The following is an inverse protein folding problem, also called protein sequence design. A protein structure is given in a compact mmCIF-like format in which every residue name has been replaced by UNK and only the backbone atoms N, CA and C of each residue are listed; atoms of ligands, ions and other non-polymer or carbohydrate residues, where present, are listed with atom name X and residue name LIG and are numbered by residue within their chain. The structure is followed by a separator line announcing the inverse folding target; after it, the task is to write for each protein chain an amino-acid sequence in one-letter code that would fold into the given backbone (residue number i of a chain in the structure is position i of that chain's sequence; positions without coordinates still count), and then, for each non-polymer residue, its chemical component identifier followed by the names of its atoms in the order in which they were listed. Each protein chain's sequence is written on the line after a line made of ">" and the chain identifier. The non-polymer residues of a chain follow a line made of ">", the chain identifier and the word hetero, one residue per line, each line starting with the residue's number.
data_IF_694892511740
#
_entry.id   IF_694892511740
#
_cell.length_a   1.000
_cell.length_b   1.000
_cell.length_c   1.000
_cell.angle_alpha   90.00
_cell.angle_beta   90.00
_cell.angle_gamma   90.00
#
_symmetry.space_group_name_H-M   'P 1'
#
loop_
_entity.id
_entity.type
_entity.pdbx_description
1 polymer ?
#
# COMPACT_ATOMS: atom_id res chain seq x y z
N UNK A 1 -13.76 -46.15 -44.09
CA UNK A 1 -15.11 -45.92 -45.13
C UNK A 1 -15.37 -44.40 -44.79
N UNK A 2 -14.98 -43.72 -46.05
CA UNK A 2 -15.17 -42.20 -46.34
C UNK A 2 -14.93 -41.18 -45.22
N UNK A 3 -13.92 -40.68 -45.68
CA UNK A 3 -13.92 -39.31 -45.23
C UNK A 3 -14.45 -38.45 -46.20
N UNK A 4 -14.91 -37.03 -45.81
CA UNK A 4 -15.65 -36.18 -46.53
C UNK A 4 -14.59 -34.94 -46.34
N UNK A 5 -14.48 -34.35 -47.21
CA UNK A 5 -13.72 -32.96 -47.36
C UNK A 5 -14.70 -32.11 -47.31
N UNK A 6 -15.46 -31.22 -46.81
CA UNK A 6 -15.98 -30.00 -47.77
C UNK A 6 -14.71 -28.86 -47.88
N UNK A 7 -14.57 -27.99 -48.77
CA UNK A 7 -13.42 -27.39 -49.15
C UNK A 7 -14.52 -26.32 -49.73
N UNK A 8 -14.13 -25.15 -49.18
CA UNK A 8 -14.78 -23.59 -49.13
C UNK A 8 -14.32 -23.27 -50.79
N UNK A 9 -14.97 -22.93 -51.33
CA UNK A 9 -14.44 -22.13 -52.54
C UNK A 9 -14.80 -20.66 -52.31
N UNK A 10 -13.75 -19.78 -52.44
CA UNK A 10 -13.90 -18.31 -52.84
C UNK A 10 -14.81 -17.64 -53.66
N UNK A 11 -16.32 -17.31 -53.80
CA UNK A 11 -16.32 -16.53 -54.73
C UNK A 11 -16.62 -15.07 -54.75
N UNK A 12 -16.10 -13.87 -55.43
CA UNK A 12 -16.04 -12.94 -55.54
C UNK A 12 -17.48 -12.56 -56.06
N UNK A 13 -18.30 -11.82 -55.83
CA UNK A 13 -19.13 -11.31 -57.02
C UNK A 13 -19.18 -9.50 -56.26
N UNK A 14 -18.31 -9.17 -57.11
CA UNK A 14 -18.31 -7.52 -57.22
C UNK A 14 -19.55 -6.66 -57.95
N UNK A 15 -20.35 -6.21 -57.30
CA UNK A 15 -21.61 -5.27 -57.28
C UNK A 15 -21.58 -3.61 -57.34
N UNK A 16 -20.98 -2.86 -58.11
CA UNK A 16 -20.46 -1.28 -58.53
C UNK A 16 -22.00 -0.80 -58.11
N UNK A 17 -22.37 0.03 -57.17
CA UNK A 17 -23.46 0.93 -56.56
C UNK A 17 -22.70 2.37 -56.60
N UNK A 18 -22.40 2.98 -57.52
CA UNK A 18 -22.00 4.55 -57.36
C UNK A 18 -22.99 5.06 -56.83
N UNK A 19 -22.88 5.89 -55.21
CA UNK A 19 -24.00 6.75 -55.09
C UNK A 19 -22.78 7.88 -54.19
N UNK A 20 -22.92 9.14 -54.79
CA UNK A 20 -21.73 9.89 -53.98
C UNK A 20 -22.43 10.57 -52.57
N UNK A 21 -21.89 10.71 -51.31
CA UNK A 21 -22.21 11.53 -50.50
C UNK A 21 -20.26 11.58 -49.71
N UNK A 22 -20.40 12.93 -49.86
CA UNK A 22 -19.05 13.96 -49.39
C UNK A 22 -18.68 13.20 -48.48
N UNK A 23 -17.68 13.31 -48.41
CA UNK A 23 -15.96 12.79 -47.48
C UNK A 23 -16.13 14.34 -46.54
N UNK A 24 -17.07 13.67 -45.73
CA UNK A 24 -16.78 14.35 -43.99
C UNK A 24 -14.94 13.67 -43.40
N UNK A 25 -14.23 14.15 -43.83
CA UNK A 25 -12.96 14.30 -42.99
C UNK A 25 -12.91 14.39 -41.37
N UNK A 26 -12.66 13.65 -40.70
CA UNK A 26 -12.34 13.43 -39.59
C UNK A 26 -12.58 12.02 -39.30
N UNK A 27 -11.43 11.24 -39.37
CA UNK A 27 -11.15 9.34 -38.69
C UNK A 27 -9.63 10.53 -37.60
N UNK A 28 -10.80 11.13 -36.49
CA UNK A 28 -9.59 11.26 -35.42
C UNK A 28 -9.03 9.96 -35.14
N UNK A 29 -7.83 9.45 -36.13
CA UNK A 29 -6.61 8.29 -34.83
C UNK A 29 -6.55 9.01 -33.84
N UNK A 30 -7.34 8.24 -32.66
CA UNK A 30 -6.63 8.36 -31.38
C UNK A 30 -5.70 7.40 -31.53
N UNK A 31 -4.20 8.24 -31.92
CA UNK A 31 -2.64 8.06 -30.95
C UNK A 31 -3.54 7.49 -29.56
N UNK A 32 -4.14 6.74 -29.14
CA UNK A 32 -3.42 6.60 -27.70
C UNK A 32 -1.78 6.99 -27.65
N UNK A 33 -2.09 8.26 -27.19
CA UNK A 33 -0.97 9.19 -26.47
C UNK A 33 -0.76 8.39 -25.40
N UNK A 34 1.02 8.27 -24.88
CA UNK A 34 0.81 7.85 -23.67
C UNK A 34 1.19 8.69 -22.28
N UNK A 35 0.07 9.02 -22.17
CA UNK A 35 -0.42 9.58 -21.36
C UNK A 35 -0.53 9.32 -19.82
N UNK A 36 0.94 10.45 -19.12
CA UNK A 36 0.99 9.74 -18.09
C UNK A 36 -0.20 9.60 -17.12
N UNK A 37 -0.56 8.66 -16.33
CA UNK A 37 -1.68 8.87 -15.41
C UNK A 37 -1.63 9.56 -14.66
N UNK A 38 -3.34 9.92 -14.44
CA UNK A 38 -3.26 11.47 -13.53
C UNK A 38 -2.34 10.73 -12.34
N UNK A 39 -2.64 11.58 -11.18
CA UNK A 39 -2.33 11.52 -9.95
C UNK A 39 -3.36 12.34 -8.94
N UNK A 40 -4.39 13.06 -9.59
CA UNK A 40 -5.06 13.82 -8.97
C UNK A 40 -6.18 12.54 -7.97
N UNK A 41 -6.64 13.14 -6.92
CA UNK A 41 -7.61 12.56 -6.04
C UNK A 41 -8.55 13.24 -6.63
N UNK A 42 -8.61 14.18 -6.31
CA UNK A 42 -9.92 14.95 -6.96
C UNK A 42 -10.64 14.46 -8.02
N UNK A 43 -9.44 14.32 -9.02
CA UNK A 43 -10.41 13.64 -10.86
C UNK A 43 -11.16 12.54 -10.42
N UNK A 44 -10.50 11.58 -9.34
CA UNK A 44 -10.48 10.32 -9.12
C UNK A 44 -12.18 10.25 -8.32
N UNK A 45 -12.07 10.85 -7.52
CA UNK A 45 -13.52 10.83 -6.40
C UNK A 45 -14.39 11.27 -7.20
N UNK A 46 -14.30 12.11 -8.49
CA UNK A 46 -15.86 12.74 -9.41
C UNK A 46 -15.79 11.34 -9.93
N UNK A 47 -14.92 10.65 -10.10
CA UNK A 47 -15.47 9.29 -11.53
C UNK A 47 -15.88 8.42 -10.19
N UNK A 48 -15.17 8.01 -8.98
CA UNK A 48 -15.45 7.10 -7.90
C UNK A 48 -17.01 7.48 -7.05
N UNK A 49 -17.24 8.77 -7.53
CA UNK A 49 -18.91 9.15 -7.06
C UNK A 49 -20.32 8.76 -8.02
N UNK A 50 -19.87 8.64 -9.30
CA UNK A 50 -20.67 8.22 -10.26
C UNK A 50 -20.57 6.78 -10.59
N UNK A 51 -19.70 5.96 -10.18
CA UNK A 51 -19.12 4.43 -10.39
C UNK A 51 -20.47 3.56 -9.75
N UNK A 52 -21.10 2.83 -10.22
CA UNK A 52 -22.41 1.81 -9.98
C UNK A 52 -21.83 0.43 -9.99
N UNK A 53 -21.00 -0.24 -10.90
CA UNK A 53 -19.92 -1.54 -10.40
C UNK A 53 -18.43 -1.41 -10.58
N UNK A 54 -17.90 -1.24 -9.93
CA UNK A 54 -16.59 -1.34 -8.66
C UNK A 54 -16.05 -2.91 -9.40
N UNK A 55 -15.18 -2.46 -9.91
CA UNK A 55 -14.34 -3.69 -10.32
C UNK A 55 -12.53 -3.56 -8.89
N UNK A 56 -12.44 -4.39 -8.08
CA UNK A 56 -11.26 -3.89 -7.41
C UNK A 56 -10.18 -5.01 -7.49
N UNK A 57 -9.08 -4.88 -8.32
CA UNK A 57 -8.54 -6.55 -8.05
C UNK A 57 -7.03 -6.05 -7.13
N UNK A 58 -6.77 -6.94 -6.48
CA UNK A 58 -5.72 -7.03 -5.40
C UNK A 58 -4.91 -8.31 -5.53
N UNK A 59 -3.79 -7.96 -5.11
CA UNK A 59 -2.45 -8.63 -5.28
C UNK A 59 -1.66 -8.53 -3.91
N UNK A 60 -0.92 -9.21 -3.49
CA UNK A 60 0.18 -9.13 -2.47
C UNK A 60 0.83 -7.80 -1.68
N UNK A 61 0.91 -7.27 -2.37
CA UNK A 61 0.60 -5.72 -1.71
C UNK A 61 0.09 -4.78 -0.78
N UNK A 62 -1.39 -5.25 -1.29
CA UNK A 62 -2.04 -5.34 -0.15
C UNK A 62 -2.44 -5.75 0.96
N UNK A 63 -1.69 -7.18 1.29
CA UNK A 63 -1.15 -7.36 2.27
C UNK A 63 -0.15 -7.13 2.95
N UNK A 64 1.02 -6.31 2.27
CA UNK A 64 2.41 -5.98 3.55
C UNK A 64 2.07 -5.24 4.27
N UNK A 65 1.28 -4.12 4.81
CA UNK A 65 1.01 -3.81 5.56
C UNK A 65 0.40 -4.59 6.72
N UNK A 66 -0.16 -5.93 6.73
CA UNK A 66 -0.32 -6.61 7.35
C UNK A 66 0.72 -7.63 8.05
N UNK A 67 1.89 -6.90 7.66
CA UNK A 67 3.22 -7.87 8.00
C UNK A 67 3.00 -9.74 7.29
N UNK A 68 2.38 -9.63 6.22
CA UNK A 68 2.26 -10.67 5.18
C UNK A 68 3.62 -10.57 4.34
N UNK A 69 4.72 -11.74 4.11
CA UNK A 69 5.82 -11.35 3.05
C UNK A 69 5.02 -11.52 1.90
N UNK A 70 5.57 -10.88 0.59
CA UNK A 70 5.29 -10.55 -0.52
C UNK A 70 6.36 -11.18 -1.80
N UNK A 71 5.80 -11.51 -3.06
CA UNK A 71 6.53 -12.64 -3.21
C UNK A 71 7.88 -11.79 -3.89
N UNK A 72 7.99 -10.50 -3.60
CA UNK A 72 9.41 -9.98 -4.29
C UNK A 72 9.91 -9.58 -3.21
N UNK A 73 11.40 -9.04 -3.12
CA UNK A 73 12.24 -8.68 -2.21
C UNK A 73 12.84 -9.50 -1.36
N UNK A 74 13.13 -9.05 -0.19
CA UNK A 74 13.79 -10.15 0.78
C UNK A 74 12.55 -10.77 1.52
N UNK A 75 11.20 -10.89 1.20
CA UNK A 75 10.05 -11.82 1.63
C UNK A 75 9.56 -12.70 0.67
N UNK A 76 10.16 -12.71 -0.92
CA UNK A 76 10.04 -13.39 -1.54
C UNK A 76 10.46 -14.75 -1.47
N UNK A 77 11.36 -15.06 -0.91
CA UNK A 77 12.25 -16.81 -0.37
C UNK A 77 11.70 -17.16 1.34
N UNK A 78 11.47 -18.16 0.72
CA UNK A 78 11.46 -19.17 2.10
C UNK A 78 12.47 -20.38 1.99
N UNK A 79 13.73 -20.49 3.05
CA UNK A 79 15.04 -21.47 2.97
C UNK A 79 15.86 -20.38 1.99
N UNK A 80 16.07 -21.06 0.66
CA UNK A 80 17.25 -20.61 -0.52
C UNK A 80 16.15 -20.70 -1.16
N UNK A 81 14.67 -20.63 -1.30
CA UNK A 81 14.14 -21.09 -2.73
C UNK A 81 13.19 -19.99 -2.72
N UNK A 82 12.64 -19.25 -4.31
CA UNK A 82 11.59 -18.56 -4.21
C UNK A 82 10.48 -19.01 -4.39
N UNK A 83 9.13 -18.36 -3.99
CA UNK A 83 8.26 -19.09 -3.99
C UNK A 83 7.28 -19.47 -5.68
N UNK A 84 7.78 -18.67 -6.58
CA UNK A 84 7.55 -19.92 -7.46
C UNK A 84 8.39 -20.72 -7.68
N UNK A 85 9.72 -21.05 -7.25
CA UNK A 85 9.73 -22.45 -7.45
C UNK A 85 9.49 -23.63 -6.55
N UNK A 86 8.39 -23.61 -5.43
CA UNK A 86 7.89 -24.63 -4.69
C UNK A 86 6.61 -24.41 -5.02
N UNK A 87 5.60 -23.83 -5.64
CA UNK A 87 4.71 -23.55 -6.01
C UNK A 87 4.27 -24.22 -7.36
N UNK A 88 4.76 -25.28 -7.34
CA UNK A 88 4.35 -25.94 -8.70
C UNK A 88 4.36 -27.43 -8.96
N UNK A 89 3.56 -28.18 -9.97
CA UNK A 89 3.00 -29.35 -9.11
C UNK A 89 4.43 -30.24 -9.88
N UNK A 90 5.60 -29.67 -10.64
CA UNK A 90 6.44 -30.89 -10.60
C UNK A 90 6.89 -30.39 -8.98
N UNK A 91 7.51 -29.35 -8.44
CA UNK A 91 8.18 -29.34 -6.48
C UNK A 91 7.25 -30.02 -6.02
N UNK A 92 6.07 -30.12 -5.78
CA UNK A 92 4.78 -31.06 -5.28
C UNK A 92 5.29 -32.74 -5.63
N UNK A 93 5.13 -32.89 -6.39
CA UNK A 93 5.60 -34.79 -7.11
C UNK A 93 6.78 -34.95 -6.82
N UNK A 94 8.22 -34.10 -6.58
CA UNK A 94 9.15 -34.17 -6.42
C UNK A 94 9.41 -34.66 -4.92
N UNK A 95 8.49 -33.40 -4.20
CA UNK A 95 9.03 -33.30 -2.80
C UNK A 95 8.10 -32.78 -2.20
N UNK A 96 6.60 -33.96 -2.00
CA UNK A 96 5.83 -32.84 -1.27
C UNK A 96 5.56 -32.56 0.12
N UNK A 97 6.84 -33.25 1.04
CA UNK A 97 7.00 -32.86 2.53
C UNK A 97 7.27 -31.51 2.47
N UNK A 98 8.57 -30.89 1.82
CA UNK A 98 9.39 -29.68 1.55
C UNK A 98 7.77 -28.78 0.95
N UNK A 99 7.42 -28.98 -0.12
CA UNK A 99 5.74 -27.84 -0.35
C UNK A 99 4.89 -28.31 0.55
N UNK A 100 4.64 -28.98 1.78
CA UNK A 100 3.58 -28.86 2.57
C UNK A 100 4.42 -28.03 3.73
N UNK A 101 5.77 -28.49 4.27
CA UNK A 101 6.54 -27.11 5.17
C UNK A 101 6.41 -25.98 4.60
N UNK A 102 6.32 -25.78 3.65
CA UNK A 102 6.21 -23.95 2.76
C UNK A 102 4.82 -23.78 3.08
N UNK A 103 4.15 -24.49 2.96
CA UNK A 103 3.02 -24.00 2.93
C UNK A 103 1.86 -24.22 4.35
N UNK A 104 2.69 -25.28 5.01
CA UNK A 104 2.40 -24.59 6.79
C UNK A 104 3.29 -23.96 7.16
N UNK A 105 4.39 -23.43 7.25
CA UNK A 105 4.97 -22.05 7.72
C UNK A 105 3.95 -20.87 7.28
N UNK A 106 3.60 -20.62 6.06
CA UNK A 106 2.73 -19.68 5.72
C UNK A 106 1.17 -19.53 6.83
N UNK A 107 0.68 -20.76 6.61
CA UNK A 107 -0.30 -20.85 7.46
C UNK A 107 -0.51 -20.57 8.96
N UNK A 108 0.81 -21.20 9.36
CA UNK A 108 0.76 -20.35 10.85
C UNK A 108 1.38 -18.89 10.88
N UNK A 109 2.32 -18.60 10.02
CA UNK A 109 2.19 -16.75 9.99
C UNK A 109 1.31 -16.38 9.66
N UNK A 110 0.22 -16.33 8.94
CA UNK A 110 -1.09 -15.96 8.69
C UNK A 110 -1.98 -16.03 10.09
N UNK A 111 -1.79 -16.67 10.99
CA UNK A 111 -2.75 -17.12 12.13
C UNK A 111 -2.81 -15.91 13.04
N UNK A 112 -1.33 -15.30 13.26
CA UNK A 112 -1.29 -14.17 13.66
C UNK A 112 -1.59 -12.82 12.72
N UNK A 113 -2.01 -13.00 11.77
CA UNK A 113 -2.09 -11.82 10.91
C UNK A 113 -3.74 -11.05 10.47
N UNK A 114 -3.75 -9.76 11.05
CA UNK A 114 -5.17 -9.09 11.41
C UNK A 114 -5.00 -8.24 9.38
N UNK A 115 -6.32 -7.78 8.65
CA UNK A 115 -6.67 -6.92 8.03
C UNK A 115 -6.44 -5.95 8.07
N UNK A 116 -5.36 -5.24 7.28
CA UNK A 116 -4.72 -3.61 7.73
C UNK A 116 -5.96 -2.73 6.60
N UNK A 117 -5.79 -1.34 7.27
CA UNK A 117 -6.52 -0.05 6.97
C UNK A 117 -6.74 -0.39 5.13
N UNK A 118 -6.28 -0.62 4.00
CA UNK A 118 -6.55 -1.19 3.25
C UNK A 118 -8.05 -1.93 2.48
N UNK A 119 -7.84 -2.88 3.83
CA UNK A 119 -8.72 -4.34 3.59
C UNK A 119 -10.38 -3.62 3.49
N UNK A 120 -9.80 -2.54 4.96
CA UNK A 120 -11.06 -2.37 5.97
C UNK A 120 -11.66 -1.75 5.11
N UNK A 121 -11.39 -0.38 4.46
CA UNK A 121 -11.59 0.76 3.47
C UNK A 121 -12.25 0.60 2.47
N UNK A 122 -11.76 -0.87 1.59
CA UNK A 122 -13.05 -1.66 0.70
C UNK A 122 -13.66 -2.35 1.41
N UNK A 123 -13.79 -3.20 2.38
CA UNK A 123 -15.14 -3.65 2.66
C UNK A 123 -16.26 -2.95 3.19
N UNK A 124 -15.68 -2.01 3.79
CA UNK A 124 -16.27 -0.40 4.27
C UNK A 124 -17.24 0.23 3.13
N UNK A 125 -16.45 0.38 1.98
CA UNK A 125 -16.76 0.64 0.46
C UNK A 125 -18.25 0.09 0.19
N UNK A 126 -17.57 -1.38 0.14
CA UNK A 126 -18.41 -2.71 -0.55
C UNK A 126 -20.05 -2.48 0.61
N UNK A 127 -19.91 -2.56 1.73
CA UNK A 127 -20.88 -2.31 2.48
C UNK A 127 -21.82 -0.91 2.23
N UNK A 128 -20.97 0.10 2.32
CA UNK A 128 -22.02 1.22 2.01
C UNK A 128 -22.33 1.75 0.97
N UNK A 129 -21.39 1.27 -0.29
CA UNK A 129 -22.39 1.25 -1.78
C UNK A 129 -23.45 -0.09 -2.31
N UNK A 130 -23.34 -0.74 -1.81
CA UNK A 130 -24.45 -1.80 -1.92
C UNK A 130 -25.73 -0.81 -1.22
N UNK A 131 -25.81 -0.60 -0.26
CA UNK A 131 -26.97 0.46 0.28
C UNK A 131 -27.48 1.38 -0.37
N UNK A 132 -26.97 1.73 -1.46
CA UNK A 132 -27.09 2.63 -2.34
C UNK A 132 -27.23 1.99 -3.81
N UNK A 133 -27.32 0.77 -3.68
CA UNK A 133 -27.60 0.24 -5.01
C UNK A 133 -26.48 -0.09 -6.09
N UNK A 134 -25.63 0.30 -5.53
CA UNK A 134 -24.13 0.22 -6.23
C UNK A 134 -23.53 -1.39 -6.06
N UNK A 135 -22.68 -1.97 -6.74
CA UNK A 135 -21.94 -3.30 -6.56
C UNK A 135 -20.96 -2.77 -6.53
N UNK A 136 -19.71 -3.11 -5.38
CA UNK A 136 -18.28 -3.81 -5.63
C UNK A 136 -17.94 -5.33 -5.64
N UNK A 137 -17.02 -5.72 -6.21
CA UNK A 137 -16.17 -7.01 -6.19
C UNK A 137 -15.13 -6.84 -6.41
N UNK A 138 -14.43 -7.81 -5.13
CA UNK A 138 -12.93 -7.82 -5.35
C UNK A 138 -12.65 -8.97 -5.35
N UNK A 139 -11.83 -8.75 -6.64
CA UNK A 139 -10.90 -9.83 -7.24
C UNK A 139 -9.37 -9.99 -7.37
N UNK A 140 -9.21 -11.41 -5.54
CA UNK A 140 -7.91 -11.16 -5.25
C UNK A 140 -6.92 -12.04 -6.22
N UNK A 141 -5.86 -11.96 -6.37
CA UNK A 141 -4.87 -12.47 -6.43
C UNK A 141 -4.07 -13.39 -5.38
N UNK A 142 -4.03 -13.13 -4.00
CA UNK A 142 -3.92 -13.47 -2.73
C UNK A 142 -4.47 -14.50 -1.91
N UNK A 143 -4.24 -15.09 -1.72
CA UNK A 143 -4.54 -16.62 -0.53
C UNK A 143 -4.43 -16.76 0.18
N UNK A 144 -4.56 -15.70 1.19
CA UNK A 144 -3.93 -14.77 2.47
C UNK A 144 -6.07 -14.81 3.07
N UNK A 145 -6.84 -14.93 2.62
CA UNK A 145 -8.26 -14.75 3.54
C UNK A 145 -8.05 -13.33 4.08
N UNK A 146 -7.38 -12.35 3.78
CA UNK A 146 -7.83 -11.27 4.91
C UNK A 146 -9.03 -10.05 4.02
N UNK A 147 -9.17 -9.99 3.21
CA UNK A 147 -10.69 -9.27 2.71
C UNK A 147 -11.79 -10.61 3.21
N UNK A 148 -11.43 -11.39 3.19
CA UNK A 148 -12.59 -11.85 3.70
C UNK A 148 -12.66 -11.72 5.22
N UNK A 149 -11.28 -11.77 6.06
CA UNK A 149 -11.71 -11.78 7.77
C UNK A 149 -11.99 -10.06 7.95
N UNK A 150 -11.40 -8.99 6.66
CA UNK A 150 -12.01 -7.52 6.76
C UNK A 150 -13.65 -7.82 6.29
N UNK A 151 -14.12 -8.41 6.32
CA UNK A 151 -15.94 -9.07 6.38
C UNK A 151 -15.57 -8.44 4.69
N UNK A 152 -15.37 -8.46 3.37
CA UNK A 152 -15.43 -8.47 1.77
C UNK A 152 -16.50 -9.44 1.19
N UNK A 153 -17.49 -9.49 1.12
CA UNK A 153 -18.55 -10.32 0.85
C UNK A 153 -18.74 -11.05 -0.88
N UNK A 154 -18.43 -9.67 -1.26
CA UNK A 154 -18.34 -10.29 -3.06
C UNK A 154 -16.98 -10.20 -3.81
N UNK A 155 -16.50 -11.54 -2.87
CA UNK A 155 -14.78 -11.97 -3.65
C UNK A 155 -14.72 -12.98 -4.20
N UNK A 156 -13.51 -13.01 -5.01
CA UNK A 156 -13.48 -13.53 -6.08
C UNK A 156 -11.74 -14.35 -5.61
N UNK A 157 -11.80 -15.04 -5.02
CA UNK A 157 -10.05 -15.64 -5.07
C UNK A 157 -9.62 -16.18 -5.83
N UNK A 158 -9.05 -15.57 -7.19
CA UNK A 158 -8.51 -16.62 -8.28
C UNK A 158 -7.67 -17.50 -8.51
N UNK A 159 -6.68 -17.62 -7.44
CA UNK A 159 -6.12 -18.71 -7.14
C UNK A 159 -6.00 -19.45 -5.70
N UNK A 160 -7.18 -19.28 -5.21
CA UNK A 160 -7.39 -20.51 -4.31
C UNK A 160 -7.16 -19.83 -3.06
N UNK A 161 -7.11 -20.76 -1.79
CA UNK A 161 -6.36 -20.22 -0.51
C UNK A 161 -6.05 -21.53 0.26
N UNK A 162 -5.01 -20.65 1.35
CA UNK A 162 -3.60 -21.28 2.05
C UNK A 162 -4.92 -22.18 2.92
N UNK A 163 -5.87 -21.86 3.36
CA UNK A 163 -7.15 -22.21 4.21
C UNK A 163 -7.63 -23.23 3.88
N UNK A 164 -7.69 -23.96 2.72
CA UNK A 164 -8.56 -24.77 2.35
C UNK A 164 -7.43 -25.87 1.22
N UNK A 165 -7.67 -27.31 1.55
CA UNK A 165 -7.32 -28.56 0.84
C UNK A 165 -7.78 -28.99 -0.11
N UNK A 166 -7.19 -29.46 -1.37
CA UNK A 166 -7.82 -30.16 -2.11
C UNK A 166 -7.38 -32.35 -2.04
N UNK A 167 -7.95 -32.77 -2.55
CA UNK A 167 -7.41 -34.42 -2.77
C UNK A 167 -6.71 -34.40 -3.94
N UNK A 168 -5.49 -34.86 -4.35
CA UNK A 168 -5.14 -35.77 -4.96
C UNK A 168 -5.53 -36.62 -5.65
N UNK A 169 -6.62 -37.53 -5.25
CA UNK A 169 -7.46 -38.87 -5.70
C UNK A 169 -8.99 -38.36 -5.81
N UNK A 170 -9.51 -38.48 -4.95
CA UNK A 170 -10.69 -37.55 -5.11
C UNK A 170 -11.39 -36.28 -5.27
N UNK A 171 -10.56 -35.43 -5.93
CA UNK A 171 -10.89 -34.49 -6.10
C UNK A 171 -11.55 -33.45 -4.74
N UNK A 172 -12.24 -33.91 -3.32
CA UNK A 172 -12.55 -33.07 -2.46
C UNK A 172 -12.20 -31.77 -1.91
N UNK A 173 -12.60 -30.86 -1.97
CA UNK A 173 -11.71 -29.44 -1.44
C UNK A 173 -12.74 -29.06 -0.30
N UNK A 174 -11.93 -29.07 0.96
CA UNK A 174 -12.33 -28.78 2.26
C UNK A 174 -11.32 -27.43 2.53
N UNK A 175 -12.35 -26.62 3.71
CA UNK A 175 -11.59 -25.55 4.56
C UNK A 175 -11.21 -26.47 5.82
N UNK A 176 -9.56 -26.08 5.99
CA UNK A 176 -8.85 -26.40 6.92
C UNK A 176 -7.94 -25.45 7.85
N UNK A 177 -8.55 -25.13 8.56
CA UNK A 177 -7.92 -24.40 9.77
C UNK A 177 -7.13 -24.43 10.83
N UNK A 178 -6.61 -26.13 11.02
CA UNK A 178 -5.94 -26.57 11.81
C UNK A 178 -4.56 -26.14 11.83
N UNK A 179 -3.94 -26.27 13.15
CA UNK A 179 -2.93 -25.74 13.34
C UNK A 179 -2.60 -26.74 14.36
N UNK A 180 -1.00 -27.43 14.06
CA UNK A 180 -0.90 -27.95 13.34
C UNK A 180 -1.49 -28.36 11.86
N UNK A 181 -1.50 -28.30 10.29
CA UNK A 181 -2.75 -28.90 9.71
C UNK A 181 -2.59 -30.73 9.49
N UNK A 182 -1.48 -31.10 10.03
CA UNK A 182 -0.86 -32.58 10.43
C UNK A 182 -0.09 -32.98 11.72
N UNK A 183 -0.01 -33.97 12.43
CA UNK A 183 0.43 -33.64 13.78
C UNK A 183 2.32 -33.74 13.31
N UNK A 184 2.70 -34.54 12.07
CA UNK A 184 4.03 -34.82 11.49
C UNK A 184 4.55 -33.04 10.94
N UNK A 185 4.17 -32.17 10.98
CA UNK A 185 4.57 -30.79 10.62
C UNK A 185 4.12 -30.05 11.66
N UNK A 186 4.13 -30.50 13.11
CA UNK A 186 4.42 -29.61 14.11
C UNK A 186 5.64 -29.47 14.29
N UNK A 187 6.19 -28.15 14.27
CA UNK A 187 7.53 -26.92 14.37
C UNK A 187 8.38 -27.53 13.35
N UNK A 188 7.75 -28.02 12.11
CA UNK A 188 7.92 -27.74 11.00
C UNK A 188 7.71 -26.57 10.33
N UNK A 189 8.80 -26.33 8.99
CA UNK A 189 8.70 -25.15 8.38
C UNK A 189 9.38 -24.31 8.49
N UNK A 190 10.62 -24.36 9.58
CA UNK A 190 11.45 -22.89 9.61
C UNK A 190 11.78 -22.18 8.45
N UNK A 191 11.95 -20.84 8.23
CA UNK A 191 12.96 -20.40 6.66
C UNK A 191 13.81 -20.35 6.84
N UNK A 192 14.76 -20.64 7.81
CA UNK A 192 15.59 -20.22 7.91
C UNK A 192 16.63 -20.88 6.75
N UNK A 193 17.64 -20.59 5.56
CA UNK A 193 18.17 -21.16 4.41
C UNK A 193 18.83 -22.39 4.93
N UNK A 194 19.88 -22.41 6.26
CA UNK A 194 20.36 -23.37 6.63
C UNK A 194 19.51 -24.62 7.17
N UNK A 195 18.18 -24.50 7.42
CA UNK A 195 16.97 -25.51 7.77
C UNK A 195 17.27 -26.36 6.85
N UNK A 196 17.26 -27.91 7.16
CA UNK A 196 17.11 -29.36 6.63
C UNK A 196 15.61 -29.61 6.48
N UNK A 197 15.29 -30.42 4.96
CA UNK A 197 13.83 -30.67 5.14
C UNK A 197 13.50 -32.02 5.85
N UNK A 198 12.47 -31.52 6.41
CA UNK A 198 11.98 -32.78 7.33
C UNK A 198 11.64 -34.16 6.80
N UNK A 199 11.91 -34.57 5.54
CA UNK A 199 11.39 -35.62 4.78
C UNK A 199 10.55 -36.43 5.45
N UNK A 200 9.39 -35.93 5.58
CA UNK A 200 8.11 -36.52 6.27
C UNK A 200 7.76 -37.41 4.62
N UNK A 201 7.53 -38.55 5.61
CA UNK A 201 6.85 -39.97 4.46
C UNK A 201 5.35 -39.58 4.34
N UNK A 202 5.14 -39.85 3.11
CA UNK A 202 3.96 -39.60 1.98
C UNK A 202 2.76 -39.66 3.28
N UNK A 203 2.85 -40.90 3.68
CA UNK A 203 1.21 -41.09 4.26
C UNK A 203 1.45 -40.85 6.04
N UNK A 204 2.21 -39.65 5.96
CA UNK A 204 2.09 -38.92 7.62
C UNK A 204 1.60 -37.32 7.38
N UNK A 205 2.11 -37.38 5.87
CA UNK A 205 1.61 -35.74 5.14
C UNK A 205 0.40 -35.72 5.37
N UNK A 206 -0.66 -34.54 5.30
CA UNK A 206 -1.79 -34.23 5.28
C UNK A 206 -3.12 -35.30 4.50
N UNK A 207 -3.44 -36.37 4.80
CA UNK A 207 -4.26 -37.11 4.28
C UNK A 207 -5.94 -36.70 3.97
N UNK A 208 -6.75 -37.19 3.04
CA UNK A 208 -8.07 -36.93 2.95
C UNK A 208 -8.74 -37.69 3.99
N UNK A 209 -10.02 -37.24 4.46
CA UNK A 209 -10.16 -37.78 5.68
C UNK A 209 -11.96 -38.38 5.36
N UNK A 210 -11.83 -38.08 3.60
CA UNK A 210 -13.22 -38.90 3.21
C UNK A 210 -12.59 -40.56 3.58
N UNK A 211 -14.21 -40.88 3.92
CA UNK A 211 -14.16 -42.20 3.81
C UNK A 211 -13.84 -43.73 2.85
N UNK A 212 -12.67 -44.24 3.00
CA UNK A 212 -12.35 -44.59 1.77
C UNK A 212 -11.00 -44.15 0.76
N UNK A 213 -10.84 -42.94 1.04
CA UNK A 213 -10.25 -42.20 -0.03
C UNK A 213 -8.09 -42.05 0.51
N UNK A 214 -8.15 -41.98 1.69
CA UNK A 214 -6.84 -41.67 2.06
C UNK A 214 -5.54 -41.01 0.79
N UNK A 215 -6.42 -40.37 0.67
CA UNK A 215 -5.30 -39.36 -1.04
C UNK A 215 -4.50 -38.26 -0.25
N UNK A 216 -3.43 -38.46 -0.84
CA UNK A 216 -2.61 -37.27 -0.03
C UNK A 216 -3.39 -35.91 -0.99
N UNK A 217 -3.39 -34.84 0.14
CA UNK A 217 -3.82 -33.72 0.36
C UNK A 217 -2.74 -32.45 -0.63
N UNK A 218 -3.32 -31.83 -1.29
CA UNK A 218 -2.02 -30.73 -1.55
C UNK A 218 -3.44 -29.31 -0.89
N UNK A 219 -2.50 -27.80 -0.76
CA UNK A 219 -3.05 -26.65 -0.80
C UNK A 219 -4.23 -26.67 -1.81
N UNK A 220 -5.46 -26.14 -1.58
CA UNK A 220 -6.41 -26.01 -2.69
C UNK A 220 -5.45 -24.54 -3.21
N UNK A 221 -4.75 -24.09 -3.67
CA UNK A 221 -3.91 -22.68 -4.56
C UNK A 221 -3.90 -23.45 -6.06
N UNK A 222 -3.67 -22.37 -6.82
CA UNK A 222 -3.83 -22.63 -8.17
C UNK A 222 -1.99 -22.21 -8.01
N UNK A 223 -1.28 -23.36 -8.56
CA UNK A 223 0.10 -23.21 -8.82
C UNK A 223 0.55 -22.69 -10.45
N UNK A 224 2.28 -22.44 -10.16
CA UNK A 224 2.67 -21.85 -11.61
C UNK A 224 2.22 -23.18 -12.28
N UNK A 225 1.87 -22.80 -13.82
CA UNK A 225 1.42 -23.69 -14.46
C UNK A 225 0.31 -24.64 -14.57
N UNK A 226 -0.78 -24.05 -13.43
CA UNK A 226 -1.62 -24.95 -13.22
C UNK A 226 -2.88 -23.40 -14.23
N UNK A 227 -4.04 -23.79 -14.32
CA UNK A 227 -4.97 -23.56 -15.01
C UNK A 227 -5.80 -22.45 -13.75
N UNK A 228 -6.22 -21.47 -13.79
CA UNK A 228 -7.09 -21.00 -13.17
C UNK A 228 -8.66 -21.69 -13.39
N UNK A 229 -9.55 -21.78 -12.23
CA UNK A 229 -10.74 -22.35 -12.47
C UNK A 229 -11.36 -21.36 -13.59
N UNK A 230 -12.06 -22.27 -14.35
CA UNK A 230 -12.89 -21.81 -15.77
C UNK A 230 -14.23 -21.13 -15.16
N UNK A 231 -14.78 -21.89 -13.70
CA UNK A 231 -16.09 -20.87 -13.08
C UNK A 231 -15.66 -19.74 -12.37
N UNK A 232 -14.12 -19.49 -11.85
CA UNK A 232 -14.35 -18.46 -11.67
C UNK A 232 -13.69 -17.22 -12.21
N UNK A 233 -13.31 -17.86 -13.41
CA UNK A 233 -12.39 -16.67 -15.33
C UNK A 233 -14.47 -16.32 -15.28
N UNK A 234 -14.84 -17.37 -15.56
CA UNK A 234 -16.12 -16.80 -16.08
C UNK A 234 -16.69 -15.43 -15.04
N UNK A 235 -16.94 -15.82 -14.48
CA UNK A 235 -17.54 -14.70 -13.35
C UNK A 235 -16.58 -13.83 -13.16
N UNK A 236 -15.37 -13.62 -13.35
CA UNK A 236 -14.43 -12.34 -13.36
C UNK A 236 -14.37 -11.46 -14.44
N UNK A 237 -14.59 -12.55 -15.82
CA UNK A 237 -15.06 -12.17 -16.83
C UNK A 237 -16.22 -11.13 -16.85
N UNK A 238 -17.11 -11.89 -16.44
CA UNK A 238 -18.67 -11.17 -16.61
C UNK A 238 -18.74 -10.05 -15.41
N UNK A 239 -17.61 -9.64 -14.43
CA UNK A 239 -17.50 -8.78 -13.56
C UNK A 239 -16.44 -7.43 -14.22
N UNK A 240 -15.60 -7.81 -14.65
CA UNK A 240 -14.78 -6.79 -15.61
C UNK A 240 -15.62 -5.85 -17.21
N UNK A 241 -16.65 -7.29 -17.26
CA UNK A 241 -17.71 -6.92 -18.59
C UNK A 241 -18.23 -5.48 -17.81
N UNK A 242 -18.98 -5.96 -17.09
CA UNK A 242 -20.05 -4.66 -16.34
C UNK A 242 -19.90 -3.58 -15.90
N UNK A 243 -18.47 -3.47 -15.29
CA UNK A 243 -17.65 -2.69 -14.27
C UNK A 243 -17.66 -1.05 -15.21
N UNK A 244 -17.61 -0.02 -14.43
CA UNK A 244 -17.69 1.01 -14.99
C UNK A 244 -16.57 2.10 -14.30
N UNK A 245 -15.82 1.00 -13.06
CA UNK A 245 -14.61 2.07 -12.83
C UNK A 245 -13.82 0.19 -12.09
N UNK A 246 -12.20 0.28 -12.36
CA UNK A 246 -11.67 -0.65 -11.84
C UNK A 246 -10.66 0.20 -11.33
N UNK A 247 -10.30 -0.20 -9.92
CA UNK A 247 -9.08 -0.02 -8.53
C UNK A 247 -8.56 -1.72 -9.04
N UNK A 248 -6.78 -1.35 -8.97
CA UNK A 248 -5.39 -1.88 -9.16
C UNK A 248 -4.82 -1.78 -7.96
N UNK A 249 -4.93 -2.50 -6.62
CA UNK A 249 -4.19 -2.26 -5.60
C UNK A 249 -2.97 -3.33 -5.64
N UNK A 250 -1.73 -2.81 -4.83
CA UNK A 250 -0.97 -3.57 -4.45
C UNK A 250 -0.53 -4.97 -5.36
N UNK A 251 -0.71 -4.66 -6.66
CA UNK A 251 0.13 -5.87 -7.43
C UNK A 251 0.82 -5.63 -8.49
N UNK A 252 1.58 -6.63 -8.93
CA UNK A 252 3.05 -5.63 -9.63
C UNK A 252 2.37 -6.15 -11.27
N UNK A 253 1.24 -6.50 -11.42
CA UNK A 253 0.77 -6.75 -12.95
C UNK A 253 1.96 -7.47 -13.91
N UNK A 254 2.47 -8.63 -13.45
CA UNK A 254 3.02 -9.09 -13.91
C UNK A 254 2.67 -10.80 -14.27
N UNK A 255 1.68 -11.25 -13.27
CA UNK A 255 1.10 -12.61 -13.20
C UNK A 255 0.18 -12.67 -14.06
N UNK A 256 -0.19 -13.68 -15.22
CA UNK A 256 -1.15 -14.00 -15.84
C UNK A 256 -1.68 -14.75 -15.19
N UNK A 257 -3.06 -15.24 -15.57
CA UNK A 257 -4.02 -14.11 -16.73
C UNK A 257 -4.33 -12.27 -16.11
N UNK A 258 -4.14 -12.78 -14.88
CA UNK A 258 -4.85 -11.82 -13.71
C UNK A 258 -4.04 -10.29 -13.68
N UNK A 259 -2.61 -10.12 -14.60
CA UNK A 259 -2.17 -9.22 -15.25
C UNK A 259 -3.00 -8.28 -16.06
N UNK A 260 -3.69 -9.14 -16.91
CA UNK A 260 -4.62 -8.29 -17.80
C UNK A 260 -5.57 -7.66 -17.87
N UNK A 261 -6.19 -8.37 -16.80
CA UNK A 261 -7.66 -7.92 -16.43
C UNK A 261 -7.94 -6.46 -16.60
N UNK A 262 -6.98 -5.56 -15.98
CA UNK A 262 -7.49 -4.04 -15.70
C UNK A 262 -6.99 -3.64 -17.04
N UNK A 263 -5.76 -4.13 -17.79
CA UNK A 263 -5.49 -3.67 -18.82
C UNK A 263 -6.65 -3.82 -19.99
N UNK A 264 -7.52 -4.83 -19.81
CA UNK A 264 -8.70 -5.27 -20.90
C UNK A 264 -9.63 -4.50 -20.62
N UNK A 265 -9.82 -3.64 -19.06
CA UNK A 265 -10.91 -2.71 -18.74
C UNK A 265 -10.61 -1.89 -19.23
N UNK A 266 -9.51 -1.24 -19.36
CA UNK A 266 -8.74 0.37 -19.74
C UNK A 266 -9.46 0.37 -21.28
N UNK A 267 -8.90 -0.73 -21.45
CA UNK A 267 -8.85 -0.94 -23.52
C UNK A 267 -10.39 -0.32 -23.88
N UNK A 268 -11.44 -0.66 -23.05
CA UNK A 268 -12.67 -0.27 -23.26
C UNK A 268 -12.73 1.05 -22.74
N UNK A 269 -12.37 2.00 -22.73
CA UNK A 269 -12.35 3.16 -22.17
C UNK A 269 -12.70 3.70 -20.87
N UNK A 270 -12.98 2.09 -19.92
CA UNK A 270 -13.65 2.84 -18.36
C UNK A 270 -11.88 2.89 -17.82
N UNK A 271 -12.32 3.95 -16.69
CA UNK A 271 -11.36 4.36 -15.62
C UNK A 271 -10.73 3.23 -14.93
N UNK A 272 -9.66 3.39 -15.25
CA UNK A 272 -8.89 2.22 -14.20
C UNK A 272 -7.81 3.23 -13.16
N UNK A 273 -7.74 3.44 -12.16
CA UNK A 273 -6.75 4.01 -11.04
C UNK A 273 -5.68 2.29 -10.57
N UNK A 274 -4.14 2.74 -10.42
CA UNK A 274 -3.92 1.74 -9.91
C UNK A 274 -3.45 2.57 -8.40
N UNK A 275 -2.91 1.69 -7.49
CA UNK A 275 -2.67 2.54 -6.15
C UNK A 275 -1.86 1.46 -5.73
N UNK A 276 -0.42 1.55 -6.12
CA UNK A 276 0.98 0.81 -5.36
C UNK A 276 2.36 1.72 -4.70
N UNK A 277 2.86 0.74 -4.62
CA UNK A 277 4.29 1.83 -4.14
C UNK A 277 4.97 2.01 -5.08
N UNK A 278 4.76 1.40 -6.35
CA UNK A 278 5.72 1.74 -7.73
C UNK A 278 4.85 1.44 -8.65
N UNK A 279 5.20 2.34 -9.80
CA UNK A 279 4.98 1.73 -10.84
C UNK A 279 5.41 0.50 -11.26
N UNK A 280 3.91 -0.14 -12.23
CA UNK A 280 3.89 -1.44 -12.97
C UNK A 280 4.10 -1.25 -14.59
N UNK A 281 4.90 -2.24 -15.13
CA UNK A 281 4.59 -2.29 -16.80
C UNK A 281 2.47 -1.91 -16.88
N UNK A 282 2.13 -1.98 -16.34
CA UNK A 282 0.48 -2.21 -16.70
C UNK A 282 0.21 -0.54 -16.42
N UNK A 283 1.08 0.73 -15.91
CA UNK A 283 1.09 1.75 -15.82
C UNK A 283 0.43 3.12 -16.22
N UNK A 284 1.27 3.18 -17.66
CA UNK A 284 0.55 3.64 -18.53
C UNK A 284 -0.30 3.73 -19.32
N UNK A 285 -0.75 2.22 -18.90
CA UNK A 285 -2.25 1.92 -19.78
C UNK A 285 -3.48 2.68 -18.87
N UNK A 286 -3.11 3.23 -17.66
CA UNK A 286 -4.18 3.72 -16.77
C UNK A 286 -4.61 4.93 -16.23
N UNK A 287 -5.74 5.22 -16.23
CA UNK A 287 -6.14 6.61 -16.46
C UNK A 287 -5.29 7.64 -14.95
N UNK A 288 -5.65 6.75 -13.82
CA UNK A 288 -4.92 7.07 -12.55
C UNK A 288 -3.84 6.30 -12.25
N UNK A 289 -2.93 6.72 -11.23
CA UNK A 289 -1.81 5.98 -10.92
C UNK A 289 -1.75 7.05 -9.20
N UNK A 290 -1.82 5.89 -8.15
CA UNK A 290 -1.57 6.65 -6.79
C UNK A 290 -0.48 5.96 -6.33
N UNK A 291 0.62 6.88 -5.73
CA UNK A 291 1.84 6.05 -5.83
C UNK A 291 1.90 6.13 -4.01
N UNK A 292 2.63 4.91 -3.24
CA UNK A 292 2.37 5.04 -2.06
C UNK A 292 1.73 3.71 -1.58
N UNK A 293 1.35 3.49 0.08
CA UNK A 293 1.17 2.59 0.82
C UNK A 293 -0.67 2.39 0.61
N UNK A 294 -0.90 1.31 0.10
CA UNK A 294 -2.27 0.95 0.15
C UNK A 294 -3.35 1.23 0.88
N UNK A 295 -3.35 1.07 2.38
CA UNK A 295 -3.74 1.70 3.72
C UNK A 295 -3.65 2.88 3.90
N UNK A 296 -2.89 3.74 3.24
CA UNK A 296 -2.57 5.27 3.50
C UNK A 296 -3.69 5.82 2.27
N UNK A 297 -3.36 5.25 1.36
CA UNK A 297 -4.04 6.03 -0.10
C UNK A 297 -5.62 5.86 -0.44
N UNK A 298 -6.01 4.38 -0.14
CA UNK A 298 -7.23 3.69 -0.06
C UNK A 298 -8.26 4.73 0.94
N UNK A 299 -8.20 4.61 1.57
CA UNK A 299 -9.19 4.62 2.81
C UNK A 299 -9.96 6.54 2.24
N UNK A 300 -9.07 7.15 2.13
CA UNK A 300 -9.29 8.45 1.40
C UNK A 300 -9.89 8.55 -0.45
N UNK A 301 -9.49 7.79 -0.99
CA UNK A 301 -10.39 7.74 -1.96
C UNK A 301 -11.55 6.64 -1.70
N UNK A 302 -11.59 6.23 -1.18
CA UNK A 302 -13.03 5.33 -1.04
C UNK A 302 -13.70 5.42 0.16
N UNK A 303 -13.20 6.79 0.97
CA UNK A 303 -14.00 7.55 1.43
C UNK A 303 -15.84 8.29 1.38
N UNK A 304 -16.60 8.56 2.57
CA UNK A 304 -17.72 9.25 2.22
C UNK A 304 -17.72 10.44 1.50
N UNK A 305 -18.51 10.68 0.52
CA UNK A 305 -18.75 11.74 0.27
C UNK A 305 -18.85 13.29 1.25
N UNK A 306 -18.23 14.08 1.86
CA UNK A 306 -18.73 14.62 2.71
C UNK A 306 -19.85 15.49 1.88
N UNK A 307 -21.52 15.68 2.82
CA UNK A 307 -22.13 16.25 1.55
C UNK A 307 -22.00 17.68 0.87
N UNK A 308 -22.74 17.85 0.02
CA UNK A 308 -21.99 18.42 -0.96
C UNK A 308 -21.95 19.59 -0.61
N UNK A 309 -20.99 20.28 -0.14
CA UNK A 309 -20.47 22.01 -0.10
C UNK A 309 -21.47 22.76 -1.35
N UNK A 310 -22.21 23.43 -0.28
CA UNK A 310 -22.81 24.21 -0.92
C UNK A 310 -22.60 25.42 -2.06
N UNK A 311 -23.05 25.84 -3.36
CA UNK A 311 -22.23 26.57 -4.47
C UNK A 311 -21.36 27.55 -3.77
N UNK A 312 -21.66 28.08 -2.94
CA UNK A 312 -20.87 29.33 -2.23
C UNK A 312 -18.84 28.56 -1.48
N UNK A 313 -19.21 27.61 -1.32
CA UNK A 313 -17.98 26.79 -0.71
C UNK A 313 -17.48 26.18 -2.08
N UNK A 314 -17.96 25.65 -3.00
CA UNK A 314 -16.83 25.52 -3.78
C UNK A 314 -16.64 26.20 -5.19
N UNK A 315 -17.30 27.73 -4.99
CA UNK A 315 -16.75 28.77 -5.47
C UNK A 315 -15.52 29.23 -4.31
N UNK A 316 -15.45 29.73 -3.20
CA UNK A 316 -14.36 29.95 -2.45
C UNK A 316 -13.06 28.99 -2.73
N UNK A 317 -13.33 27.63 -2.43
CA UNK A 317 -12.56 26.34 -2.79
C UNK A 317 -11.59 26.91 -3.90
N UNK A 318 -12.32 27.16 -5.07
CA UNK A 318 -11.25 27.71 -6.31
C UNK A 318 -10.26 28.78 -5.99
N UNK A 319 -10.59 29.47 -5.11
CA UNK A 319 -9.94 30.70 -5.01
C UNK A 319 -8.93 30.94 -3.99
N UNK A 320 -8.71 29.94 -3.13
CA UNK A 320 -7.61 29.57 -1.88
C UNK A 320 -6.46 29.00 -2.13
N UNK A 321 -5.30 29.14 -2.20
CA UNK A 321 -4.15 28.33 -2.50
C UNK A 321 -4.31 27.51 -1.20
N UNK A 322 -3.31 26.71 -1.67
CA UNK A 322 -3.34 24.81 -1.05
C UNK A 322 -2.99 24.97 0.65
N UNK A 323 -2.31 25.85 0.80
CA UNK A 323 -1.70 26.04 2.10
C UNK A 323 -3.00 26.45 3.38
N UNK A 324 -3.50 26.87 2.57
CA UNK A 324 -5.29 27.52 3.51
C UNK A 324 -5.83 26.75 3.73
N UNK A 325 -6.34 25.50 2.88
CA UNK A 325 -7.18 24.25 2.88
C UNK A 325 -6.47 23.41 3.92
N UNK A 326 -5.53 23.00 4.22
CA UNK A 326 -4.52 22.34 5.10
C UNK A 326 -4.69 23.07 6.30
N UNK A 327 -4.94 24.38 6.23
CA UNK A 327 -4.93 25.20 7.95
C UNK A 327 -6.68 24.97 8.35
N UNK A 328 -7.22 25.11 7.17
CA UNK A 328 -8.62 24.85 8.15
C UNK A 328 -9.53 23.08 8.37
N UNK A 329 -8.73 22.45 7.33
CA UNK A 329 -8.49 21.13 7.53
C UNK A 329 -8.32 20.26 9.13
N UNK A 330 -6.86 21.65 9.72
CA UNK A 330 -6.13 20.99 10.84
C UNK A 330 -6.87 21.21 12.12
N UNK A 331 -7.89 22.38 11.93
CA UNK A 331 -8.99 22.83 12.83
C UNK A 331 -9.42 22.12 14.36
N UNK A 332 -9.17 21.79 14.91
CA UNK A 332 -10.38 21.04 15.96
C UNK A 332 -11.80 21.56 15.95
N UNK A 333 -12.66 20.43 16.58
CA UNK A 333 -13.90 20.98 16.40
C UNK A 333 -14.24 21.69 17.50
N UNK A 334 -14.79 23.01 17.35
CA UNK A 334 -15.65 23.67 18.35
C UNK A 334 -16.95 23.01 19.11
N UNK A 335 -16.32 22.86 20.73
CA UNK A 335 -17.54 22.41 21.89
C UNK A 335 -18.50 23.33 21.71
N UNK A 336 -19.95 22.53 21.37
CA UNK A 336 -21.28 23.11 20.97
C UNK A 336 -21.91 22.62 22.56
N UNK A 337 -21.84 23.73 23.33
CA UNK A 337 -23.04 24.25 24.28
C UNK A 337 -23.10 23.30 25.33
N UNK A 338 -23.02 24.06 27.14
CA UNK A 338 -23.08 24.08 27.85
C UNK A 338 -24.25 24.87 28.62
N UNK A 339 -25.22 25.08 28.12
CA UNK A 339 -26.59 26.36 28.40
C UNK A 339 -27.97 25.53 28.48
N UNK A 340 -28.20 24.69 29.63
CA UNK A 340 -29.49 24.67 30.20
C UNK A 340 -29.93 23.89 31.17
N UNK A 341 -29.91 24.16 32.76
CA UNK A 341 -30.43 23.78 33.37
C UNK A 341 -30.43 24.81 34.89
N UNK A 342 -31.78 25.79 34.83
CA UNK A 342 -31.76 26.19 36.25
C UNK A 342 -33.75 26.32 35.55
N UNK A 343 -34.09 25.27 36.15
CA UNK A 343 -35.50 25.59 36.93
C UNK A 343 -36.42 23.90 37.18
N UNK A 344 -36.98 24.04 38.53
CA UNK A 344 -38.22 22.41 38.22
C UNK A 344 -37.01 21.31 38.65
N UNK A 345 -37.43 21.38 40.01
CA UNK A 345 -38.15 20.33 41.04
C UNK A 345 -38.35 18.99 40.80
N UNK A 346 -37.94 18.35 41.73
CA UNK A 346 -38.56 16.67 41.70
C UNK A 346 -37.82 15.99 42.57
N UNK A 347 -38.32 15.93 44.18
CA UNK A 347 -38.90 15.22 45.16
C UNK A 347 -37.62 14.41 45.46
N UNK A 348 -37.22 13.92 47.05
CA UNK A 348 -37.61 13.31 47.93
C UNK A 348 -36.79 11.89 48.26
N UNK A 349 -36.82 11.37 49.30
CA UNK A 349 -36.00 10.52 50.19
C UNK A 349 -34.86 10.11 49.92
N UNK A 350 -33.84 9.36 50.44
CA UNK A 350 -33.86 9.17 52.06
C UNK A 350 -32.40 8.84 52.45
N UNK A 351 -32.02 8.40 53.47
CA UNK A 351 -31.44 7.59 54.18
C UNK A 351 -29.77 8.19 53.88
N UNK A 352 -28.14 8.14 54.87
CA UNK A 352 -28.66 8.11 56.19
C UNK A 352 -27.21 7.95 56.66
N UNK A 353 -26.67 8.51 57.33
CA UNK A 353 -25.87 8.20 58.25
C UNK A 353 -24.13 7.86 58.12
N UNK A 354 -23.59 9.03 58.61
CA UNK A 354 -22.61 8.63 59.70
C UNK A 354 -20.93 8.95 59.38
N UNK A 355 -20.51 10.12 59.37
CA UNK A 355 -19.23 10.33 60.63
C UNK A 355 -17.88 9.95 60.26
N UNK A 356 -16.36 10.83 60.52
CA UNK A 356 -15.35 10.74 60.98
C UNK A 356 -14.47 10.03 60.52
N UNK A 357 -13.01 11.06 60.56
CA UNK A 357 -12.19 11.59 61.39
C UNK A 357 -11.46 11.94 60.97
N UNK A 358 -10.53 13.16 61.23
CA UNK A 358 -9.04 13.74 61.83
C UNK A 358 -8.51 13.60 60.93
N UNK A 359 -7.22 14.22 60.57
CA UNK A 359 -6.46 15.31 61.45
C UNK A 359 -5.54 16.34 61.11
N UNK A 360 -5.20 17.63 61.02
CA UNK A 360 -3.95 18.56 60.45
C UNK A 360 -2.62 18.07 61.60
N UNK A 361 -1.60 18.39 61.10
CA UNK A 361 -0.60 19.11 61.78
C UNK A 361 0.96 19.25 61.18
N UNK A 362 1.90 19.85 60.58
CA UNK A 362 2.10 21.54 61.07
C UNK A 362 3.68 21.83 60.40
N UNK A 363 3.34 23.15 60.72
CA UNK A 363 4.20 23.99 59.75
C UNK A 363 5.90 24.14 60.83
N UNK A 364 7.17 24.12 60.27
CA UNK A 364 7.75 25.26 60.94
C UNK A 364 8.92 25.79 60.03
N UNK A 365 9.48 26.57 60.39
CA UNK A 365 10.13 27.55 59.58
C UNK A 365 11.33 28.15 60.24
N UNK A 366 12.30 29.29 59.17
CA UNK A 366 13.24 30.15 59.61
C UNK A 366 14.86 29.38 59.54
N UNK A 367 15.90 30.00 59.06
CA UNK A 367 15.94 31.07 59.59
C UNK A 367 17.68 31.29 57.78
N UNK A 368 18.21 31.98 57.48
CA UNK A 368 19.50 32.54 57.10
C UNK A 368 20.31 33.03 57.40
N UNK A 369 21.87 32.81 57.32
CA UNK A 369 23.22 33.34 56.96
C UNK A 369 24.33 32.81 56.57
N UNK A 370 25.17 33.39 56.09
CA UNK A 370 26.59 33.14 55.08
C UNK A 370 27.20 32.73 55.66
N UNK A 371 28.56 31.78 54.39
CA UNK A 371 29.93 32.56 54.35
C UNK A 371 30.32 31.62 52.91
N UNK A 372 30.48 32.40 51.80
CA UNK A 372 31.79 32.72 50.80
C UNK A 372 32.37 31.35 50.03
N UNK A 373 32.51 31.26 48.62
CA UNK A 373 33.17 29.94 48.29
C UNK A 373 32.92 30.07 46.78
N UNK A 374 33.34 31.04 45.80
CA UNK A 374 33.14 30.45 44.53
C UNK A 374 32.14 29.63 43.32
N UNK A 375 32.38 30.42 41.76
CA UNK A 375 31.50 30.43 40.96
C UNK A 375 31.64 29.04 40.38
N UNK A 376 30.37 28.02 39.97
CA UNK A 376 30.18 27.51 38.45
C UNK A 376 28.39 26.79 38.45
N UNK A 377 27.87 27.35 37.86
CA UNK A 377 25.89 27.12 37.77
C UNK A 377 26.12 25.57 37.12
N UNK A 378 25.50 24.70 37.59
CA UNK A 378 24.86 23.40 37.43
C UNK A 378 24.23 22.61 38.29
N UNK A 379 22.99 22.45 37.62
CA UNK A 379 21.86 21.57 37.64
C UNK A 379 20.24 21.63 38.02
N UNK A 380 19.64 20.97 36.49
CA UNK A 380 18.29 20.77 36.65
C UNK A 380 17.32 21.24 37.90
N UNK A 381 16.20 21.54 37.41
CA UNK A 381 15.17 20.30 36.66
C UNK A 381 14.29 21.10 35.49
N UNK A 382 13.59 20.43 34.82
CA UNK A 382 12.96 20.81 33.96
C UNK A 382 11.51 21.32 33.58
N UNK A 383 11.32 21.21 32.59
CA UNK A 383 10.15 21.64 31.32
C UNK A 383 9.12 23.38 31.02
N UNK A 384 10.32 23.95 29.95
CA UNK A 384 9.17 23.99 28.70
C UNK A 384 9.79 24.49 27.50
N UNK A 385 9.96 23.93 26.56
CA UNK A 385 10.44 24.33 25.23
C UNK A 385 9.60 24.68 24.94
N UNK A 386 9.31 26.42 24.69
CA UNK A 386 8.51 26.69 23.47
C UNK A 386 9.59 27.43 22.33
N UNK A 387 9.44 26.79 21.60
CA UNK A 387 10.02 27.78 20.32
C UNK A 387 11.26 26.94 19.99
N UNK A 388 11.16 26.39 18.48
CA UNK A 388 12.03 26.96 17.08
C UNK A 388 11.66 25.39 16.13
N UNK A 389 10.89 25.82 14.79
CA UNK A 389 11.83 25.97 13.54
C UNK A 389 11.90 24.82 12.52
N UNK A 390 10.76 25.37 11.15
CA UNK A 390 10.31 24.56 10.07
C UNK A 390 11.69 24.59 9.26
N UNK A 391 12.59 24.02 9.78
CA UNK A 391 13.82 23.76 8.91
C UNK A 391 14.30 21.63 8.88
N UNK A 392 13.36 21.11 9.32
CA UNK A 392 14.05 19.59 9.13
C UNK A 392 13.77 19.14 7.96
N UNK A 393 12.74 18.82 7.33
CA UNK A 393 12.06 18.19 6.61
C UNK A 393 12.94 18.49 4.79
N UNK A 394 12.74 19.50 4.54
CA UNK A 394 13.66 19.99 3.11
C UNK A 394 14.73 19.86 3.28
N UNK A 395 15.76 19.95 3.97
CA UNK A 395 17.33 19.86 4.67
C UNK A 395 17.31 18.06 4.37
N UNK A 396 16.29 17.52 5.11
CA UNK A 396 16.33 15.51 4.85
C UNK A 396 16.46 15.15 3.44
N UNK A 397 15.00 15.40 2.82
CA UNK A 397 15.14 15.51 1.59
C UNK A 397 16.43 15.85 0.38
N UNK A 398 16.76 17.05 0.56
CA UNK A 398 18.06 17.63 -0.04
C UNK A 398 19.23 16.62 0.04
N UNK A 399 20.34 16.48 1.85
CA UNK A 399 20.75 15.65 2.01
C UNK A 399 20.40 14.30 1.30
N UNK A 400 19.26 13.19 1.26
CA UNK A 400 19.21 12.03 0.91
C UNK A 400 19.56 12.66 -0.37
N UNK A 401 18.71 13.42 -1.16
CA UNK A 401 19.28 13.21 -2.73
C UNK A 401 20.74 14.16 -2.98
N UNK A 402 21.52 14.06 -2.45
CA UNK A 402 22.88 14.43 -2.55
C UNK A 402 23.70 13.01 -2.43
N UNK A 403 23.30 12.25 -1.41
CA UNK A 403 24.00 10.93 -0.85
C UNK A 403 23.57 10.22 -2.21
N UNK A 404 21.99 10.03 -2.50
CA UNK A 404 21.81 8.85 -3.44
C UNK A 404 22.36 8.94 -4.76
N UNK A 405 22.40 10.30 -5.31
CA UNK A 405 22.56 10.49 -6.69
C UNK A 405 23.82 11.13 -7.31
N UNK A 406 24.31 11.64 -6.05
CA UNK A 406 25.71 12.56 -6.52
C UNK A 406 27.26 11.87 -5.72
N UNK A 407 27.28 11.30 -4.22
CA UNK A 407 28.25 10.90 -3.95
C UNK A 407 28.02 9.87 -3.27
N UNK A 408 26.82 9.40 -2.87
CA UNK A 408 27.08 7.89 -3.03
C UNK A 408 28.04 6.86 -3.75
N UNK A 409 27.77 5.40 -3.26
CA UNK A 409 28.52 4.50 -3.97
C UNK A 409 28.15 4.22 -4.99
N UNK A 410 29.03 4.30 -6.63
CA UNK A 410 28.68 3.85 -8.11
C UNK A 410 28.50 4.94 -8.52
N UNK A 411 27.91 6.28 -8.05
CA UNK A 411 27.81 7.65 -8.40
C UNK A 411 28.33 8.27 -9.56
N UNK A 412 28.40 8.53 -10.46
CA UNK A 412 29.37 9.13 -11.24
C UNK A 412 29.84 11.13 -10.78
N UNK A 413 30.74 11.14 -10.40
CA UNK A 413 30.99 12.56 -9.81
C UNK A 413 30.94 13.32 -11.02
N UNK A 414 29.83 13.97 -10.29
CA UNK A 414 29.45 15.71 -11.25
C UNK A 414 30.81 16.72 -11.15
N UNK A 415 31.38 17.08 -11.96
CA UNK A 415 32.10 17.95 -11.46
C UNK A 415 31.40 19.51 -11.07
N UNK A 416 32.32 20.10 -10.44
CA UNK A 416 31.56 21.64 -9.73
C UNK A 416 30.80 22.18 -10.83
N UNK A 417 31.54 22.56 -12.02
CA UNK A 417 30.74 23.43 -13.01
C UNK A 417 29.35 23.12 -13.21
N UNK A 418 29.34 21.88 -13.63
CA UNK A 418 27.90 20.90 -14.21
C UNK A 418 26.81 20.74 -12.71
N UNK A 419 27.07 20.78 -11.44
CA UNK A 419 26.53 20.74 -10.46
C UNK A 419 26.01 22.03 -10.45
N UNK A 420 26.61 23.39 -10.14
CA UNK A 420 26.26 24.73 -10.12
C UNK A 420 25.36 25.01 -11.65
N UNK A 421 25.06 24.11 -13.24
CA UNK A 421 24.96 24.75 -13.85
C UNK A 421 23.15 25.27 -13.73
N UNK A 422 23.19 26.52 -14.87
CA UNK A 422 21.68 27.00 -14.87
C UNK A 422 20.56 26.06 -14.92
N UNK A 423 20.62 24.67 -15.14
CA UNK A 423 19.70 23.75 -15.90
C UNK A 423 19.63 22.95 -14.56
N UNK A 424 20.14 23.14 -13.73
CA UNK A 424 20.30 22.13 -12.15
C UNK A 424 19.65 23.31 -11.10
N UNK A 425 19.65 24.47 -11.37
CA UNK A 425 18.99 25.35 -10.54
C UNK A 425 17.77 25.91 -11.60
N UNK A 426 17.13 25.08 -12.07
CA UNK A 426 16.03 25.60 -12.37
C UNK A 426 14.79 24.07 -12.20
N UNK A 427 15.37 23.26 -11.78
CA UNK A 427 14.64 21.99 -11.31
C UNK A 427 14.39 22.35 -9.70
N UNK A 428 13.24 21.90 -8.33
CA UNK A 428 12.70 22.46 -7.66
C UNK A 428 13.38 21.84 -6.81
N UNK A 429 14.01 20.61 -6.65
CA UNK A 429 14.75 19.75 -6.36
C UNK A 429 16.34 19.59 -6.06
N UNK A 430 16.86 19.85 -7.10
CA UNK A 430 18.44 20.25 -7.59
C UNK A 430 18.86 21.33 -6.85
N UNK A 431 17.48 22.53 -6.77
CA UNK A 431 17.93 23.99 -7.01
C UNK A 431 17.96 23.73 -5.50
N UNK A 432 17.18 23.16 -4.64
CA UNK A 432 17.46 23.21 -3.21
C UNK A 432 18.45 22.45 -2.59
N UNK A 433 18.85 21.35 -3.49
CA UNK A 433 19.91 20.99 -3.19
C UNK A 433 21.27 21.71 -3.68
N UNK A 434 21.16 22.52 -4.52
CA UNK A 434 22.36 23.31 -4.81
C UNK A 434 22.46 24.39 -3.65
N UNK A 435 21.09 25.28 -2.88
CA UNK A 435 21.12 25.96 -2.11
C UNK A 435 21.15 25.77 -0.93
N UNK A 436 21.22 24.66 -0.38
CA UNK A 436 21.77 23.55 0.84
C UNK A 436 23.42 23.62 0.95
N UNK A 437 23.71 23.24 -0.17
CA UNK A 437 25.43 23.37 -0.53
C UNK A 437 26.25 24.64 -0.78
N UNK A 438 25.44 25.73 -1.53
CA UNK A 438 25.69 27.41 -0.93
C UNK A 438 25.84 27.40 0.09
N UNK A 439 24.66 27.43 0.65
CA UNK A 439 25.07 28.19 2.28
C UNK A 439 26.04 27.41 3.00
N UNK A 440 25.72 26.22 2.93
CA UNK A 440 26.84 25.28 4.03
C UNK A 440 28.28 25.28 3.71
N UNK A 441 28.52 25.36 2.54
CA UNK A 441 29.64 25.34 1.45
C UNK A 441 30.44 26.85 1.71
N UNK A 442 29.58 28.19 1.48
CA UNK A 442 29.63 29.04 1.62
C UNK A 442 30.20 29.52 3.26
N UNK A 443 29.90 28.73 3.62
CA UNK A 443 30.07 28.92 5.20
C UNK A 443 31.56 28.32 5.40
N UNK A 444 31.69 27.19 4.90
CA UNK A 444 33.10 26.26 5.50
C UNK A 444 34.39 27.23 4.66
N UNK A 445 34.01 27.06 3.49
CA UNK A 445 35.30 27.87 2.63
C UNK A 445 35.18 29.45 3.20
N UNK A 446 34.40 29.88 3.87
CA UNK A 446 34.50 31.79 4.26
C UNK A 446 35.09 31.26 5.99
N UNK A 447 35.23 30.39 6.48
CA UNK A 447 36.05 29.45 7.54
C UNK A 447 37.28 29.01 7.32
N UNK A 448 37.33 28.29 6.27
CA UNK A 448 38.35 27.80 5.64
C UNK A 448 39.70 29.35 5.46
N UNK A 449 38.59 30.03 4.60
CA UNK A 449 39.48 31.57 3.72
C UNK A 449 39.73 32.14 5.31
N UNK A 450 39.08 31.89 6.16
CA UNK A 450 39.42 33.01 7.74
C UNK A 450 40.53 32.06 8.38
N UNK A 451 40.30 31.04 8.54
CA UNK A 451 41.68 30.17 9.26
C UNK A 451 42.38 29.98 8.41
N UNK A 452 42.64 30.09 6.83
CA UNK A 452 43.77 29.99 6.20
C UNK A 452 44.71 31.62 6.55
N UNK A 453 43.68 32.50 6.32
CA UNK A 453 44.14 33.83 6.30
C UNK A 453 44.83 34.28 7.95
N UNK A 454 44.28 33.69 9.08
CA UNK A 454 44.97 33.62 10.31
C UNK A 454 45.86 33.14 10.18
N UNK A 455 46.52 31.87 9.88
CA UNK A 455 47.18 30.52 9.92
C UNK A 455 48.73 31.68 9.14
N UNK A 456 47.95 32.08 7.65
CA UNK A 456 49.26 33.20 7.15
C UNK A 456 49.46 34.69 7.69
N UNK A 457 48.46 35.01 8.14
CA UNK A 457 48.83 36.31 9.08
C UNK A 457 49.65 35.98 10.13
N UNK A 458 49.42 35.07 10.84
CA UNK A 458 50.16 33.99 12.01
C UNK A 458 52.05 33.80 11.43
N UNK A 459 51.71 32.90 10.52
CA UNK A 459 52.98 32.92 9.73
C UNK A 459 54.11 34.03 9.28
N UNK A 460 53.17 35.00 9.09
CA UNK A 460 54.14 36.65 8.52
C UNK A 460 54.54 36.98 9.46
N UNK A 461 53.81 37.09 10.94
CA UNK A 461 54.03 37.76 12.01
C UNK A 461 55.27 36.86 12.22
N UNK A 462 55.82 35.66 12.62
CA UNK A 462 56.69 34.34 12.94
C UNK A 462 57.78 34.46 12.06
N UNK A 463 57.58 35.54 10.87
CA UNK A 463 59.01 36.27 9.74
C UNK A 463 59.37 37.28 10.48
N UNK A 464 58.88 38.21 11.14
CA UNK A 464 58.97 39.41 11.38
C UNK A 464 59.85 39.74 12.56
N UNK A 465 59.24 38.31 13.85
CA UNK A 465 60.33 38.65 14.98
C UNK A 465 60.97 37.48 14.67
#
# INVERSE_FOLDING_TARGET
>A
MLMSLFQFTARRLVSQVHCGFKASSKKQKFCLEMARPSSNMADFREVFAKAKHIAIITGAGVSAESGVPTFRGAGGFWRKWQAQELATPEAFARNPSRVWEFYHYRREVMLSKHPNPAHIAIAECERRLSKQGRSVVVITQNIDELHRKAGTKHLLEIHGSLFKTRCTNCGNVAANYKSPICPALAGKGAPDPETQDAAIRVEDLPQCEEDGCNGLLRPHVVWFGETLDPNILTAVEKELEICDLCLVVGTSSVVYPAAMFAPQVSARGVPVAEFNMEATPATNRFRFHFPGPCGTTLPPALARESAPLTALSLQRRKLLPEAVLQELAAAPPERAEEQAAAANTGELCGGGAAKQSEGKAQRLVKKVVQRKGARSKGNYVAVRLKDQTLEGLHQKLARDFLSTHLYGPGTNRVGANEFFSLENKKNPVRKAAVQFVDKSWGQEKKLKAARFKQRWLATQIKKQV
#
